data_IF_765970739484
#
_entry.id   IF_765970739484
#
_cell.length_a   1.000
_cell.length_b   1.000
_cell.length_c   1.000
_cell.angle_alpha   90.00
_cell.angle_beta   90.00
_cell.angle_gamma   90.00
#
_symmetry.space_group_name_H-M   'P 1'
#
loop_
_entity.id
_entity.type
_entity.pdbx_description
1 polymer ?
#
# COMPACT_ATOMS: atom_id res chain seq x y z
N UNK A 1 10.77 -2.79 59.58
CA UNK A 1 11.74 -2.11 58.71
C UNK A 1 11.44 -3.00 57.49
N UNK A 2 10.72 -2.45 56.14
CA UNK A 2 10.92 -3.22 55.58
C UNK A 2 12.04 -3.60 54.19
N UNK A 3 12.74 -5.37 54.53
CA UNK A 3 13.95 -5.32 53.41
C UNK A 3 13.69 -5.41 51.96
N UNK A 4 14.99 -4.51 51.19
CA UNK A 4 13.96 -4.63 50.25
C UNK A 4 14.58 -5.43 49.11
N UNK A 5 14.10 -6.07 47.63
CA UNK A 5 13.77 -7.02 47.48
C UNK A 5 14.61 -6.64 45.84
N UNK A 6 15.27 -6.74 45.36
CA UNK A 6 16.05 -6.36 44.05
C UNK A 6 15.93 -7.72 43.66
N UNK A 7 14.81 -8.23 42.50
CA UNK A 7 15.31 -9.35 41.50
C UNK A 7 16.68 -9.54 40.90
N UNK A 8 17.24 -10.61 40.52
CA UNK A 8 18.35 -10.99 39.96
C UNK A 8 17.96 -12.01 38.79
N UNK A 9 16.97 -12.19 38.29
CA UNK A 9 16.39 -13.20 37.44
C UNK A 9 17.19 -12.04 36.04
N UNK A 10 17.96 -12.73 34.84
CA UNK A 10 18.02 -14.17 34.29
C UNK A 10 18.87 -14.28 33.86
N UNK A 11 19.57 -15.34 33.52
CA UNK A 11 21.15 -15.82 33.14
C UNK A 11 20.78 -16.47 32.01
N UNK A 12 19.42 -16.77 31.52
CA UNK A 12 19.09 -17.80 30.74
C UNK A 12 17.99 -17.04 29.65
N UNK A 13 18.95 -16.73 28.39
CA UNK A 13 17.79 -16.74 26.77
C UNK A 13 18.63 -15.97 26.24
N UNK A 14 19.34 -16.36 25.09
CA UNK A 14 20.52 -16.03 24.30
C UNK A 14 21.69 -16.22 23.23
N UNK A 15 20.78 -17.82 23.07
CA UNK A 15 21.41 -18.81 21.91
C UNK A 15 20.62 -19.91 21.10
N UNK A 16 19.86 -19.08 20.47
CA UNK A 16 19.13 -19.66 19.05
C UNK A 16 18.62 -18.79 17.97
N UNK A 17 19.38 -18.05 17.76
CA UNK A 17 19.68 -17.31 16.34
C UNK A 17 20.57 -17.40 15.44
N UNK A 18 20.55 -19.29 15.15
CA UNK A 18 21.48 -19.85 14.10
C UNK A 18 20.83 -21.49 13.60
N UNK A 19 19.32 -21.17 13.07
CA UNK A 19 18.99 -22.41 12.27
C UNK A 19 17.87 -22.33 12.12
N UNK A 20 17.76 -20.96 10.90
CA UNK A 20 16.19 -21.08 10.45
C UNK A 20 16.04 -20.06 8.88
N UNK A 21 17.47 -20.36 8.46
CA UNK A 21 17.43 -19.75 7.01
C UNK A 21 17.83 -20.73 6.11
N UNK A 22 17.32 -22.15 5.77
CA UNK A 22 17.69 -22.89 5.35
C UNK A 22 16.63 -23.45 4.79
N UNK A 23 15.59 -23.76 4.50
CA UNK A 23 14.22 -24.33 3.85
C UNK A 23 13.56 -23.86 3.76
N UNK A 24 12.96 -23.34 2.61
CA UNK A 24 11.52 -22.84 2.12
C UNK A 24 12.07 -22.74 0.66
N UNK A 25 12.56 -23.28 -0.22
CA UNK A 25 12.01 -23.23 -1.69
C UNK A 25 11.08 -24.79 -2.30
N UNK A 26 9.93 -24.22 -2.28
CA UNK A 26 8.99 -25.41 -3.02
C UNK A 26 8.06 -24.51 -3.71
N UNK A 27 7.44 -24.41 -4.94
CA UNK A 27 6.84 -24.06 -5.61
C UNK A 27 5.15 -24.74 -5.73
N UNK A 28 4.06 -23.93 -5.62
CA UNK A 28 3.24 -24.07 -6.63
C UNK A 28 1.94 -25.46 -5.43
N UNK A 29 0.56 -24.30 -5.19
CA UNK A 29 -0.37 -25.21 -6.20
C UNK A 29 -1.34 -24.43 -5.63
N UNK A 30 -2.61 -24.41 -6.07
CA UNK A 30 -3.96 -23.22 -6.82
C UNK A 30 -5.05 -23.84 -5.57
N UNK A 31 -5.22 -22.66 -5.68
CA UNK A 31 -7.19 -22.60 -4.95
C UNK A 31 -7.73 -22.74 -3.58
N UNK A 32 -7.46 -20.78 -3.34
CA UNK A 32 -8.11 -20.19 -1.99
C UNK A 32 -8.85 -19.08 -3.11
N UNK A 33 -10.43 -19.13 -3.06
CA UNK A 33 -10.82 -17.87 -3.36
C UNK A 33 -10.72 -16.84 -2.06
N UNK A 34 -9.45 -16.15 -2.47
CA UNK A 34 -9.44 -15.18 -1.56
C UNK A 34 -10.65 -14.28 -1.37
N UNK A 35 -10.83 -14.31 -0.73
CA UNK A 35 -11.72 -12.84 -0.18
C UNK A 35 -10.67 -11.35 -0.05
N UNK A 36 -10.75 -10.79 -1.37
CA UNK A 36 -9.98 -10.08 -1.53
C UNK A 36 -10.28 -8.90 -0.56
N UNK A 37 -9.58 -8.98 0.85
CA UNK A 37 -9.85 -7.14 2.05
C UNK A 37 -8.93 -6.37 1.02
N UNK A 38 -10.07 -5.63 0.37
CA UNK A 38 -9.27 -4.20 -0.23
C UNK A 38 -8.51 -3.74 0.71
N UNK A 39 -7.22 -4.37 0.50
CA UNK A 39 -5.63 -3.56 1.03
C UNK A 39 -5.61 -2.23 0.25
N UNK A 40 -5.77 -1.24 1.06
CA UNK A 40 -5.75 0.69 0.99
C UNK A 40 -4.85 0.62 0.11
N UNK A 41 -5.30 0.55 -1.34
CA UNK A 41 -4.72 0.99 -2.25
C UNK A 41 -3.66 1.87 -2.24
N UNK A 42 -2.34 1.46 -2.30
CA UNK A 42 -1.69 2.76 -2.80
C UNK A 42 -1.39 2.67 -4.11
N UNK A 43 -1.62 3.84 -4.70
CA UNK A 43 -1.25 4.10 -6.30
C UNK A 43 0.59 4.30 -6.29
N UNK A 44 1.15 3.53 -7.05
CA UNK A 44 2.69 4.06 -7.00
C UNK A 44 2.93 4.33 -8.50
N UNK A 45 2.34 4.46 -9.53
CA UNK A 45 1.96 4.74 -10.89
C UNK A 45 1.08 5.94 -11.01
N UNK A 46 1.30 7.12 -11.38
CA UNK A 46 0.19 8.39 -12.15
C UNK A 46 -0.66 7.57 -12.69
N UNK A 47 -0.55 6.32 -13.61
CA UNK A 47 -2.03 6.48 -14.41
C UNK A 47 -2.58 4.94 -13.79
N UNK A 48 -2.02 4.40 -12.53
CA UNK A 48 -3.61 3.90 -11.58
C UNK A 48 -4.18 4.82 -10.82
N UNK A 49 -3.75 6.18 -10.87
CA UNK A 49 -4.55 7.45 -10.76
C UNK A 49 -5.40 7.94 -11.78
N UNK A 50 -4.84 8.27 -13.21
CA UNK A 50 -5.19 8.80 -14.07
C UNK A 50 -5.82 7.82 -14.69
N UNK A 51 -7.42 7.16 -14.70
CA UNK A 51 -7.41 5.83 -15.81
C UNK A 51 -7.77 6.20 -17.48
N UNK A 52 -8.20 7.32 -17.73
CA UNK A 52 -8.63 7.92 -18.73
C UNK A 52 -8.94 9.37 -19.08
N UNK A 53 -8.70 9.90 -20.30
CA UNK A 53 -9.10 10.84 -20.69
C UNK A 53 -11.03 10.92 -20.88
N UNK A 54 -11.51 12.03 -20.46
CA UNK A 54 -12.98 12.31 -20.70
C UNK A 54 -13.26 13.39 -21.96
N UNK A 55 -13.39 12.69 -22.59
CA UNK A 55 -13.87 13.06 -23.97
C UNK A 55 -15.27 13.45 -24.05
N UNK A 56 -16.16 14.58 -24.45
CA UNK A 56 -17.00 15.22 -24.16
C UNK A 56 -17.33 16.43 -25.20
N UNK A 57 -18.27 16.85 -26.00
CA UNK A 57 -18.47 18.51 -26.19
C UNK A 57 -18.33 19.51 -24.99
N UNK A 58 -18.51 18.91 -23.79
CA UNK A 58 -18.43 19.82 -22.31
C UNK A 58 -17.00 19.57 -22.11
N UNK A 59 -16.57 18.74 -22.35
CA UNK A 59 -14.75 18.39 -21.77
C UNK A 59 -14.14 19.37 -22.63
N UNK A 60 -14.53 19.33 -24.02
CA UNK A 60 -13.31 20.26 -24.58
C UNK A 60 -14.50 21.92 -24.69
N UNK A 61 -14.64 21.96 -24.41
CA UNK A 61 -15.29 23.63 -24.29
C UNK A 61 -14.52 24.16 -22.89
N UNK A 62 -14.38 23.46 -21.83
CA UNK A 62 -13.42 23.68 -20.89
C UNK A 62 -11.91 23.24 -21.44
N UNK A 63 -11.64 22.57 -22.29
CA UNK A 63 -10.37 22.66 -22.75
C UNK A 63 -9.74 24.55 -22.59
N UNK A 64 -10.41 25.08 -23.53
CA UNK A 64 -9.79 26.46 -24.11
C UNK A 64 -9.97 27.43 -22.38
N UNK A 65 -10.69 26.76 -21.33
CA UNK A 65 -10.25 27.36 -19.95
C UNK A 65 -9.14 26.92 -18.92
N UNK A 66 -8.31 26.05 -19.82
CA UNK A 66 -7.34 24.92 -19.25
C UNK A 66 -7.41 24.14 -18.25
N UNK A 67 -8.90 23.42 -18.84
CA UNK A 67 -9.51 22.48 -17.43
C UNK A 67 -9.65 21.15 -18.28
N UNK A 68 -8.55 20.29 -17.39
CA UNK A 68 -8.79 19.14 -17.95
C UNK A 68 -9.68 17.85 -17.28
N UNK A 69 -10.11 16.98 -17.97
CA UNK A 69 -11.13 16.35 -17.41
C UNK A 69 -10.88 14.48 -17.55
N UNK A 70 -10.53 13.91 -16.49
CA UNK A 70 -9.66 12.52 -16.53
C UNK A 70 -10.88 11.68 -15.47
N UNK A 71 -11.56 10.15 -15.72
CA UNK A 71 -11.65 9.27 -14.93
C UNK A 71 -10.57 9.00 -14.08
N UNK A 72 -11.04 8.51 -12.75
CA UNK A 72 -9.68 8.58 -11.62
C UNK A 72 -10.18 7.34 -10.66
N UNK A 73 -9.53 6.68 -10.41
CA UNK A 73 -9.65 5.56 -9.08
C UNK A 73 -10.59 6.13 -8.34
N UNK A 74 -11.35 5.29 -7.83
CA UNK A 74 -12.35 6.10 -6.93
C UNK A 74 -11.86 5.84 -6.01
N UNK A 75 -11.01 4.82 -5.07
CA UNK A 75 -10.03 5.03 -4.28
C UNK A 75 -9.52 6.23 -4.15
N UNK A 76 -9.07 6.86 -4.66
CA UNK A 76 -8.13 8.06 -5.16
C UNK A 76 -8.18 9.35 -4.21
N UNK A 77 -7.37 10.09 -3.53
CA UNK A 77 -7.78 11.38 -2.97
C UNK A 77 -7.21 12.49 -4.08
N UNK A 78 -8.08 13.75 -3.51
CA UNK A 78 -7.44 15.00 -4.04
C UNK A 78 -6.23 15.19 -4.20
N UNK A 79 -5.32 15.19 -3.20
CA UNK A 79 -3.95 14.76 -3.07
C UNK A 79 -2.73 14.11 -3.94
N UNK A 80 -3.60 13.15 -4.28
CA UNK A 80 -2.81 11.53 -5.23
C UNK A 80 -3.32 12.62 -6.38
N UNK A 81 -4.35 12.42 -7.01
CA UNK A 81 -4.81 12.88 -8.11
C UNK A 81 -3.78 14.26 -8.35
N UNK A 82 -3.88 15.53 -7.48
CA UNK A 82 -2.70 16.74 -8.13
C UNK A 82 -1.53 15.96 -8.51
N UNK A 83 -0.41 14.96 -7.13
CA UNK A 83 0.32 14.18 -7.02
C UNK A 83 0.65 13.58 -9.02
N UNK A 84 -0.53 12.81 -9.33
CA UNK A 84 -0.65 12.37 -10.86
C UNK A 84 -0.79 13.07 -11.76
N UNK A 85 -1.16 14.16 -11.97
CA UNK A 85 -1.27 15.24 -12.78
C UNK A 85 0.41 16.42 -12.60
N UNK A 86 1.12 15.92 -11.67
CA UNK A 86 2.87 16.58 -11.66
C UNK A 86 3.79 15.98 -11.82
N UNK A 87 3.18 14.74 -12.07
CA UNK A 87 4.38 13.58 -11.99
C UNK A 87 4.68 13.34 -13.71
#
# INVERSE_FOLDING_TARGET
>A
MATRHPSIASKAAKAKKVARVAKAKRHETEGKNTVETPLSKSFTDPRDVLLKPVVSEKSYALLDEGKYTFVVAPGANKTQIKQAVQA
#
